data_IF_063289628999
#
_entry.id   IF_063289628999
#
_cell.length_a   1.000
_cell.length_b   1.000
_cell.length_c   1.000
_cell.angle_alpha   90.00
_cell.angle_beta   90.00
_cell.angle_gamma   90.00
#
_symmetry.space_group_name_H-M   'P 1'
#
loop_
_entity.id
_entity.type
_entity.pdbx_description
1 polymer ?
#
# COMPACT_ATOMS: atom_id res chain seq x y z
N UNK A 1 11.60 23.27 -12.37
CA UNK A 1 11.76 22.90 -10.77
C UNK A 1 12.65 23.55 -10.08
N UNK A 2 11.83 24.26 -9.11
CA UNK A 2 12.80 25.16 -8.08
C UNK A 2 14.18 24.39 -8.10
N UNK A 3 14.92 24.90 -7.80
CA UNK A 3 16.94 24.37 -7.64
C UNK A 3 17.19 25.16 -6.13
N UNK A 4 17.43 23.86 -5.46
CA UNK A 4 17.59 24.36 -3.96
C UNK A 4 19.07 24.02 -3.74
N UNK A 5 19.82 24.92 -2.98
CA UNK A 5 21.47 24.77 -2.96
C UNK A 5 21.82 24.06 -1.75
N UNK A 6 21.93 23.32 -2.16
CA UNK A 6 22.85 21.71 -1.25
C UNK A 6 24.35 21.74 -1.11
N UNK A 7 24.62 21.39 0.28
CA UNK A 7 25.74 20.86 0.24
C UNK A 7 26.67 19.34 0.74
N UNK A 8 27.46 19.27 -0.33
CA UNK A 8 28.01 17.53 -0.45
C UNK A 8 29.21 17.06 -0.35
N UNK A 9 29.58 16.59 0.70
CA UNK A 9 30.91 16.03 0.97
C UNK A 9 31.30 15.06 -0.29
N UNK A 10 32.16 14.89 -1.23
CA UNK A 10 32.40 14.09 -1.87
C UNK A 10 33.87 13.87 -1.53
N UNK A 11 34.46 12.51 -1.98
CA UNK A 11 36.00 11.88 -2.68
C UNK A 11 36.11 12.95 -3.20
N UNK A 12 37.90 13.59 -3.40
CA UNK A 12 38.74 14.28 -4.00
C UNK A 12 38.61 13.48 -5.38
N UNK A 13 38.55 12.36 -5.36
CA UNK A 13 38.49 11.45 -6.91
C UNK A 13 37.47 11.42 -7.66
N UNK A 14 36.38 11.48 -6.75
CA UNK A 14 34.77 11.45 -7.27
C UNK A 14 34.40 13.10 -7.92
N UNK A 15 35.35 13.95 -7.39
CA UNK A 15 35.06 15.76 -7.90
C UNK A 15 35.95 15.30 -9.27
N UNK A 16 37.06 15.01 -9.42
CA UNK A 16 37.64 15.06 -10.68
C UNK A 16 37.09 14.62 -11.80
N UNK A 17 36.61 13.56 -11.55
CA UNK A 17 35.90 12.51 -12.21
C UNK A 17 34.31 12.85 -12.59
N UNK A 18 33.83 13.83 -11.93
CA UNK A 18 32.41 14.58 -12.42
C UNK A 18 32.89 15.75 -13.11
N UNK A 19 34.95 16.49 -13.26
CA UNK A 19 34.77 17.57 -13.65
C UNK A 19 35.06 17.24 -14.93
N UNK A 20 35.49 15.67 -14.91
CA UNK A 20 36.19 15.28 -16.38
C UNK A 20 35.02 14.97 -17.38
N UNK A 21 33.74 14.59 -16.68
CA UNK A 21 32.81 13.77 -17.20
C UNK A 21 31.80 15.50 -17.67
N UNK A 22 31.68 16.49 -16.94
CA UNK A 22 31.04 17.59 -17.48
C UNK A 22 31.82 18.69 -17.91
N UNK A 23 33.20 18.21 -18.32
CA UNK A 23 33.77 19.11 -19.91
C UNK A 23 33.72 18.30 -21.12
N UNK A 24 33.58 16.88 -20.93
CA UNK A 24 33.10 16.29 -22.20
C UNK A 24 31.98 16.25 -22.47
N UNK A 25 30.91 16.25 -21.46
CA UNK A 25 29.55 16.38 -22.20
C UNK A 25 29.26 18.23 -22.15
N UNK A 26 30.28 18.96 -22.14
CA UNK A 26 29.59 20.16 -22.51
C UNK A 26 28.64 21.37 -21.40
N UNK A 27 28.74 20.21 -20.09
CA UNK A 27 28.33 20.75 -19.23
C UNK A 27 28.93 21.45 -17.89
N UNK A 28 27.59 21.82 -16.88
CA UNK A 28 28.54 21.89 -15.49
C UNK A 28 28.29 21.69 -14.15
N UNK A 29 29.38 20.91 -13.27
CA UNK A 29 29.08 20.10 -12.59
C UNK A 29 27.92 19.89 -11.49
N UNK A 30 26.79 21.15 -11.40
CA UNK A 30 26.14 21.21 -10.81
C UNK A 30 24.79 20.33 -11.51
N UNK A 31 24.64 20.37 -13.05
CA UNK A 31 23.54 20.18 -13.73
C UNK A 31 23.77 18.89 -13.98
N UNK A 32 25.42 18.18 -13.85
CA UNK A 32 25.91 17.29 -14.07
C UNK A 32 25.43 16.38 -12.94
N UNK A 33 26.18 16.43 -11.95
CA UNK A 33 25.42 16.12 -10.78
C UNK A 33 23.54 15.98 -10.38
N UNK A 34 23.16 16.74 -11.12
CA UNK A 34 21.38 16.92 -10.77
C UNK A 34 21.07 15.45 -11.93
N UNK A 35 21.46 15.80 -13.00
CA UNK A 35 21.08 14.57 -14.09
C UNK A 35 21.32 13.45 -13.34
N UNK A 36 22.77 12.82 -12.97
CA UNK A 36 23.24 11.69 -12.57
C UNK A 36 22.19 11.56 -11.00
N UNK A 37 22.17 12.39 -11.18
CA UNK A 37 21.29 12.01 -9.42
C UNK A 37 19.78 11.89 -9.66
N UNK A 38 19.29 12.38 -11.03
CA UNK A 38 18.11 12.44 -11.62
C UNK A 38 18.20 10.81 -12.38
N UNK A 39 18.86 10.42 -12.65
CA UNK A 39 19.00 8.97 -13.75
C UNK A 39 19.37 8.20 -12.31
N UNK A 40 19.93 8.35 -11.56
CA UNK A 40 20.23 7.28 -10.03
C UNK A 40 18.61 7.06 -9.06
N UNK A 41 18.28 8.42 -8.83
CA UNK A 41 16.87 9.08 -8.43
C UNK A 41 16.15 8.73 -9.58
N UNK A 42 15.12 7.60 -10.16
CA UNK A 42 14.69 7.95 -11.19
C UNK A 42 13.07 8.90 -10.58
N UNK A 43 13.08 9.88 -11.26
CA UNK A 43 12.21 11.28 -10.70
C UNK A 43 11.28 11.17 -11.76
N UNK A 44 10.72 9.75 -10.64
CA UNK A 44 9.00 9.66 -11.05
C UNK A 44 8.73 10.60 -10.23
N UNK A 45 7.65 11.69 -11.13
CA UNK A 45 7.02 12.17 -9.94
C UNK A 45 6.22 11.41 -8.54
N UNK A 46 5.71 12.05 -8.06
CA UNK A 46 4.65 11.20 -7.18
C UNK A 46 3.21 10.94 -7.31
N UNK A 47 2.71 11.97 -8.43
CA UNK A 47 1.34 11.35 -9.32
C UNK A 47 1.96 10.19 -10.31
N UNK A 48 3.05 10.55 -11.19
CA UNK A 48 3.29 9.11 -11.95
C UNK A 48 3.21 7.91 -11.06
N UNK A 49 4.32 8.00 -9.94
CA UNK A 49 3.96 6.46 -8.88
C UNK A 49 3.16 5.88 -9.12
N UNK A 50 1.95 7.08 -8.61
CA UNK A 50 0.62 6.80 -7.85
C UNK A 50 -0.14 6.30 -9.36
N UNK A 51 -0.27 6.53 -10.29
CA UNK A 51 -0.79 6.65 -11.27
C UNK A 51 -0.26 5.25 -11.99
N UNK A 52 0.91 4.56 -11.90
CA UNK A 52 1.81 3.56 -11.89
C UNK A 52 1.07 2.36 -10.82
N UNK A 53 1.53 2.69 -9.57
CA UNK A 53 0.90 1.61 -8.82
C UNK A 53 -0.77 1.20 -8.96
N UNK A 54 -1.88 2.04 -8.86
CA UNK A 54 -3.13 2.09 -9.39
C UNK A 54 -3.33 1.00 -10.79
N UNK A 55 -2.75 1.70 -12.38
CA UNK A 55 -2.37 1.01 -13.28
C UNK A 55 -2.48 -0.49 -12.59
N UNK A 56 -1.05 -1.01 -12.15
CA UNK A 56 -0.78 -2.38 -12.33
C UNK A 56 -1.82 -2.66 -11.21
N UNK A 57 -2.36 -2.35 -9.54
CA UNK A 57 -3.58 -3.06 -8.93
C UNK A 57 -4.63 -3.39 -10.22
N UNK A 58 -5.12 -2.85 -10.94
CA UNK A 58 -6.72 -3.03 -11.72
C UNK A 58 -6.08 -4.24 -12.35
N UNK A 59 -4.85 -4.44 -12.67
CA UNK A 59 -4.86 -5.95 -13.85
C UNK A 59 -4.56 -7.17 -13.14
N UNK A 60 -4.30 -6.83 -11.34
CA UNK A 60 -4.82 -7.74 -10.62
C UNK A 60 -5.51 -8.35 -10.56
N UNK A 61 -6.78 -7.33 -10.52
CA UNK A 61 -8.46 -7.38 -10.27
C UNK A 61 -9.33 -7.27 -11.51
N UNK A 62 -8.77 -7.66 -12.81
CA UNK A 62 -9.43 -7.94 -14.06
C UNK A 62 -10.03 -8.85 -14.84
N UNK A 63 -9.59 -9.89 -13.73
CA UNK A 63 -10.34 -11.18 -13.90
C UNK A 63 -11.07 -11.96 -12.19
N UNK A 64 -11.24 -10.81 -11.55
CA UNK A 64 -11.63 -11.32 -10.33
C UNK A 64 -13.22 -10.74 -9.95
N UNK A 65 -14.13 -11.28 -8.70
CA UNK A 65 -15.07 -11.10 -8.26
C UNK A 65 -15.00 -9.18 -7.38
N UNK A 66 -14.00 -8.74 -7.46
CA UNK A 66 -13.59 -6.75 -7.16
C UNK A 66 -13.18 -6.49 -8.60
N UNK A 67 -14.20 -5.31 -8.74
CA UNK A 67 -14.36 -4.61 -9.75
C UNK A 67 -13.35 -3.41 -9.25
N UNK A 68 -12.36 -3.33 -10.23
CA UNK A 68 -11.40 -1.62 -9.85
C UNK A 68 -12.03 -0.92 -10.42
N UNK A 69 -11.86 0.54 -9.60
CA UNK A 69 -12.55 1.87 -10.59
C UNK A 69 -11.46 2.76 -10.13
N UNK A 70 -10.76 3.60 -10.69
CA UNK A 70 -10.25 4.94 -10.54
C UNK A 70 -10.50 5.64 -11.59
N UNK A 71 -10.42 6.79 -10.97
CA UNK A 71 -10.64 8.15 -11.19
C UNK A 71 -9.24 9.01 -11.63
N UNK A 72 -8.62 9.54 -13.12
CA UNK A 72 -7.34 10.07 -13.54
C UNK A 72 -7.14 11.47 -12.56
N UNK A 73 -6.21 11.82 -12.07
CA UNK A 73 -5.85 12.38 -11.29
C UNK A 73 -6.57 12.41 -9.55
N UNK A 74 -7.07 10.98 -9.18
CA UNK A 74 -7.27 10.93 -8.13
C UNK A 74 -6.06 10.39 -7.28
N UNK A 75 -5.71 10.44 -6.29
CA UNK A 75 -5.02 10.03 -4.92
C UNK A 75 -5.48 8.22 -4.52
N UNK A 76 -6.50 8.13 -4.89
CA UNK A 76 -7.82 6.81 -5.11
C UNK A 76 -8.14 5.77 -5.76
N UNK A 77 -7.87 4.77 -5.26
CA UNK A 77 -8.34 3.55 -6.09
C UNK A 77 -9.62 2.81 -5.85
N UNK A 78 -10.56 2.69 -6.38
CA UNK A 78 -11.63 1.75 -5.48
C UNK A 78 -12.11 0.60 -5.96
N UNK A 79 -12.53 -0.40 -5.19
CA UNK A 79 -12.59 -1.98 -5.12
C UNK A 79 -13.68 -2.18 -4.57
N UNK A 80 -14.79 -2.85 -5.48
CA UNK A 80 -16.18 -3.38 -4.42
C UNK A 80 -16.11 -4.65 -4.50
N UNK A 81 -16.72 -4.99 -3.93
CA UNK A 81 -17.40 -6.56 -3.21
C UNK A 81 -18.17 -6.73 -2.73
N UNK A 82 -18.53 -8.06 -3.12
CA UNK A 82 -20.14 -8.48 -2.88
C UNK A 82 -19.80 -9.37 -1.73
N UNK A 83 -20.81 -9.15 -0.82
CA UNK A 83 -20.94 -10.13 0.45
C UNK A 83 -21.61 -11.47 0.22
N UNK A 84 -21.55 -12.60 0.34
CA UNK A 84 -22.74 -13.47 0.46
C UNK A 84 -23.86 -13.61 1.69
N UNK A 85 -24.69 -12.48 1.67
CA UNK A 85 -25.50 -12.20 2.93
C UNK A 85 -26.86 -11.91 2.48
N UNK A 86 -27.65 -11.57 3.28
CA UNK A 86 -29.31 -12.07 3.22
C UNK A 86 -29.54 -10.62 1.49
N UNK A 87 -29.26 -9.80 1.79
CA UNK A 87 -29.40 -8.59 0.67
C UNK A 87 -28.12 -7.70 -0.14
N UNK A 88 -27.27 -8.99 -0.20
CA UNK A 88 -26.02 -8.96 -0.80
C UNK A 88 -25.18 -7.52 -0.51
N UNK A 89 -24.97 -7.22 0.71
CA UNK A 89 -24.43 -5.64 1.21
C UNK A 89 -22.72 -5.57 0.06
N UNK A 90 -22.21 -4.65 -0.41
CA UNK A 90 -21.36 -4.28 -0.90
C UNK A 90 -20.52 -3.37 0.35
N UNK A 91 -19.27 -4.24 0.01
CA UNK A 91 -17.84 -3.45 0.66
C UNK A 91 -16.81 -2.76 -0.43
N UNK A 92 -16.31 -1.97 0.02
CA UNK A 92 -15.85 -0.98 -0.79
C UNK A 92 -14.69 -0.77 -0.12
N UNK A 93 -13.25 -1.15 -0.97
CA UNK A 93 -12.49 -1.21 -0.45
C UNK A 93 -11.67 0.59 -0.91
N UNK A 94 -11.06 1.51 -0.78
CA UNK A 94 -10.81 2.81 -1.03
C UNK A 94 -9.45 3.11 -0.26
N UNK A 95 -8.54 2.57 -1.79
CA UNK A 95 -6.30 2.64 -1.27
C UNK A 95 -6.53 4.43 -2.25
N UNK A 96 -5.50 4.93 -0.88
CA UNK A 96 -5.35 6.53 -0.67
C UNK A 96 -3.99 6.49 -0.94
N UNK A 97 -3.25 7.00 -1.88
CA UNK A 97 -1.65 6.98 -1.63
C UNK A 97 -1.10 8.53 -0.93
N UNK A 98 -0.10 8.36 -0.52
CA UNK A 98 0.07 9.82 -0.66
C UNK A 98 1.21 10.98 -1.55
N UNK A 99 1.02 11.75 -2.01
CA UNK A 99 1.59 12.70 -2.81
C UNK A 99 3.36 12.46 -2.20
N UNK A 100 3.26 13.15 -0.70
CA UNK A 100 4.49 13.35 0.12
C UNK A 100 4.44 11.93 1.12
N UNK A 101 4.80 11.14 1.05
CA UNK A 101 4.64 10.03 1.93
C UNK A 101 5.66 10.41 3.25
N UNK A 102 5.62 10.43 4.33
CA UNK A 102 6.07 10.36 5.57
C UNK A 102 6.67 9.36 6.10
N UNK A 103 5.74 8.98 7.25
CA UNK A 103 5.81 7.62 7.95
C UNK A 103 5.21 6.84 7.31
N UNK A 104 4.11 6.42 6.66
CA UNK A 104 3.38 5.67 5.87
C UNK A 104 3.47 6.34 4.30
N UNK A 105 2.47 5.40 2.96
CA UNK A 105 2.65 5.61 1.63
C UNK A 105 1.30 5.98 1.69
N UNK A 106 0.50 5.53 2.40
CA UNK A 106 -1.22 6.08 1.92
C UNK A 106 -1.96 5.40 3.37
N UNK A 107 -3.19 4.57 2.52
CA UNK A 107 -3.91 4.44 3.46
C UNK A 107 -5.34 3.13 3.03
N UNK A 108 -5.28 1.99 3.15
CA UNK A 108 -6.45 1.36 2.87
C UNK A 108 -7.82 2.12 3.97
N UNK A 109 -9.15 2.16 2.96
CA UNK A 109 -10.19 2.31 3.90
C UNK A 109 -11.27 1.10 3.50
N UNK A 110 -12.13 0.60 4.14
CA UNK A 110 -12.83 -0.16 3.94
C UNK A 110 -14.49 0.18 4.58
N UNK A 111 -14.80 0.94 3.60
CA UNK A 111 -16.38 1.32 3.53
C UNK A 111 -17.40 0.19 4.15
N UNK A 112 -18.26 0.13 4.75
CA UNK A 112 -19.76 -1.24 4.50
C UNK A 112 -20.31 0.01 4.91
N UNK A 113 -21.77 -0.37 4.61
CA UNK A 113 -23.11 -0.02 4.90
C UNK A 113 -23.92 -0.98 4.92
N UNK A 114 -24.41 -0.76 6.42
CA UNK A 114 -25.42 -1.75 6.64
C UNK A 114 -26.29 -2.06 8.07
N UNK A 115 -27.42 -1.91 7.85
CA UNK A 115 -28.39 -1.62 9.07
C UNK A 115 -28.82 -2.99 9.23
N UNK A 116 -28.04 -4.26 9.68
CA UNK A 116 -28.20 -5.33 9.74
C UNK A 116 -27.32 -5.65 11.42
N UNK A 117 -27.72 -5.79 12.75
CA UNK A 117 -27.08 -5.51 14.07
C UNK A 117 -26.36 -6.64 13.76
N UNK A 118 -26.89 -7.86 13.22
CA UNK A 118 -25.79 -9.22 13.19
C UNK A 118 -24.44 -8.78 12.41
N UNK A 119 -24.83 -8.59 11.19
CA UNK A 119 -23.38 -8.20 10.29
C UNK A 119 -22.57 -6.95 10.70
N UNK A 120 -22.93 -5.85 11.56
CA UNK A 120 -22.14 -4.71 12.23
C UNK A 120 -21.35 -5.66 13.37
N UNK A 121 -22.31 -6.23 14.19
CA UNK A 121 -21.34 -7.16 14.97
C UNK A 121 -20.34 -8.56 14.40
N UNK A 122 -20.34 -8.73 13.57
CA UNK A 122 -19.43 -9.63 12.34
C UNK A 122 -18.24 -8.92 12.13
N UNK A 123 -18.61 -7.84 11.59
CA UNK A 123 -17.66 -6.94 10.91
C UNK A 123 -16.84 -6.36 11.77
N UNK A 124 -16.98 -5.79 12.63
CA UNK A 124 -16.67 -5.13 13.96
C UNK A 124 -15.98 -6.26 14.55
N UNK A 125 -15.88 -7.78 14.98
CA UNK A 125 -15.07 -8.96 15.54
C UNK A 125 -14.13 -8.91 14.28
N UNK A 126 -14.69 -9.35 13.20
CA UNK A 126 -13.48 -9.65 12.51
C UNK A 126 -12.25 -7.91 11.91
N UNK A 127 -12.71 -7.33 12.51
CA UNK A 127 -12.15 -5.79 11.69
C UNK A 127 -10.89 -5.75 13.53
N UNK A 128 -11.31 -6.22 14.67
CA UNK A 128 -10.71 -6.19 15.74
C UNK A 128 -9.70 -7.03 15.83
N UNK A 129 -10.23 -8.71 15.08
CA UNK A 129 -9.45 -9.70 15.18
C UNK A 129 -8.04 -9.44 13.72
N UNK A 130 -8.32 -8.94 12.89
CA UNK A 130 -7.57 -8.27 11.82
C UNK A 130 -6.62 -7.94 12.73
N UNK A 131 -6.92 -6.25 13.37
CA UNK A 131 -5.66 -5.72 13.63
C UNK A 131 -4.87 -6.47 14.84
N UNK A 132 -5.62 -6.84 15.76
CA UNK A 132 -4.81 -8.10 16.62
C UNK A 132 -3.67 -8.82 16.22
N UNK A 133 -4.33 -9.69 14.86
CA UNK A 133 -2.92 -10.67 14.12
C UNK A 133 -2.04 -10.22 13.28
N UNK A 134 -2.28 -8.72 12.66
CA UNK A 134 -0.90 -7.49 12.20
C UNK A 134 -0.45 -7.09 13.76
N UNK A 135 -0.73 -6.46 14.42
CA UNK A 135 0.03 -6.07 15.97
C UNK A 135 0.50 -7.47 16.13
N UNK A 136 0.38 -8.05 16.61
CA UNK A 136 1.40 -9.46 16.48
C UNK A 136 2.59 -9.81 15.52
N UNK A 137 1.98 -10.00 14.47
CA UNK A 137 2.93 -10.78 13.57
C UNK A 137 3.69 -9.87 12.41
N UNK A 138 3.45 -8.83 12.24
CA UNK A 138 3.61 -8.04 11.01
C UNK A 138 3.92 -6.50 11.28
N UNK A 139 3.41 -5.88 12.60
CA UNK A 139 3.88 -4.31 13.18
C UNK A 139 5.58 -4.20 13.55
N UNK A 140 6.27 -5.11 13.89
CA UNK A 140 7.49 -5.04 13.98
C UNK A 140 8.34 -4.98 13.01
N UNK A 141 7.45 -4.96 12.06
CA UNK A 141 8.41 -5.28 10.36
C UNK A 141 8.47 -3.68 9.40
N UNK A 142 7.44 -2.56 10.25
CA UNK A 142 7.22 -1.61 10.33
C UNK A 142 7.87 -0.34 10.82
N UNK A 143 8.38 1.04 10.77
CA UNK A 143 8.23 2.04 11.13
C UNK A 143 7.92 2.29 12.34
N UNK A 144 8.37 3.22 13.33
CA UNK A 144 7.69 3.13 14.75
C UNK A 144 6.22 3.84 14.13
N UNK A 145 5.18 3.86 14.43
CA UNK A 145 3.87 4.77 14.58
C UNK A 145 3.31 4.53 13.03
N UNK A 146 3.88 3.45 12.22
CA UNK A 146 3.68 3.37 10.55
C UNK A 146 2.46 2.98 10.21
N UNK A 147 2.16 1.99 11.33
CA UNK A 147 0.46 1.53 10.84
C UNK A 147 -0.44 2.39 12.10
N UNK A 148 -1.05 2.22 11.60
CA UNK A 148 -2.66 2.47 12.72
C UNK A 148 -4.13 1.89 12.06
N UNK A 149 -4.66 2.17 13.16
CA UNK A 149 -5.94 1.41 12.76
C UNK A 149 -7.38 1.90 13.56
N UNK A 150 -8.22 2.79 12.67
CA UNK A 150 -9.30 3.23 13.02
C UNK A 150 -10.40 2.57 13.03
N UNK A 151 -11.31 2.49 13.46
CA UNK A 151 -12.59 2.04 13.19
C UNK A 151 -14.02 2.92 13.68
N UNK A 152 -14.52 3.45 12.97
CA UNK A 152 -15.70 4.33 12.70
C UNK A 152 -16.89 3.67 12.15
N UNK A 153 -18.54 4.01 12.21
CA UNK A 153 -19.44 3.23 12.53
C UNK A 153 -19.73 2.80 10.90
N UNK A 154 -19.14 2.92 10.10
CA UNK A 154 -19.28 2.87 8.95
C UNK A 154 -18.14 2.65 8.10
N UNK A 155 -17.02 2.39 8.40
CA UNK A 155 -15.60 2.81 8.11
C UNK A 155 -14.41 2.02 8.74
N UNK A 156 -13.40 1.36 8.47
CA UNK A 156 -12.33 0.75 9.06
C UNK A 156 -11.12 1.58 8.15
N UNK A 157 -10.16 1.68 9.16
CA UNK A 157 -9.07 2.41 8.54
C UNK A 157 -7.77 1.88 8.11
N UNK A 158 -6.72 1.56 7.61
CA UNK A 158 -5.50 0.89 8.03
C UNK A 158 -4.72 1.67 7.04
N UNK A 159 -3.90 1.74 8.18
CA UNK A 159 -2.38 3.16 7.03
C UNK A 159 -1.52 1.73 6.34
N UNK A 160 -0.65 2.14 5.18
CA UNK A 160 0.10 1.04 4.11
C UNK A 160 1.33 1.76 4.64
N UNK A 161 2.45 0.77 4.19
CA UNK A 161 3.47 1.31 5.39
C UNK A 161 4.40 0.23 4.56
N UNK A 162 5.83 0.30 4.11
CA UNK A 162 6.92 -0.31 3.55
C UNK A 162 7.53 -0.69 4.61
N UNK A 163 7.78 -2.53 4.92
CA UNK A 163 8.88 -2.92 5.95
C UNK A 163 10.01 -2.09 6.11
N UNK A 164 10.82 -2.28 7.15
CA UNK A 164 12.02 -1.23 7.61
C UNK A 164 13.09 -1.25 6.50
N UNK A 165 13.26 -2.70 6.50
CA UNK A 165 14.03 -2.98 5.15
C UNK A 165 14.10 -3.81 3.94
N UNK A 166 12.93 -3.13 3.07
CA UNK A 166 12.34 -3.46 2.03
C UNK A 166 12.36 -1.90 1.43
N UNK A 167 12.18 -2.29 -0.06
CA UNK A 167 12.39 -0.98 -0.79
C UNK A 167 11.08 -1.37 -2.08
N UNK A 168 10.03 -1.23 -1.88
CA UNK A 168 9.25 -1.27 -3.18
C UNK A 168 8.94 -0.32 -4.24
N UNK A 169 9.29 -0.27 -5.14
CA UNK A 169 8.59 0.21 -6.74
C UNK A 169 7.17 0.36 -6.75
N UNK A 170 6.22 0.52 -7.82
CA UNK A 170 5.52 0.89 -8.14
C UNK A 170 4.49 -0.93 -8.10
N UNK A 171 5.33 -1.76 -8.92
CA UNK A 171 4.52 -2.96 -8.80
C UNK A 171 4.48 -3.65 -7.54
N UNK A 172 5.73 -3.70 -6.83
CA UNK A 172 6.01 -4.18 -5.56
C UNK A 172 4.84 -3.68 -4.64
N UNK A 173 4.56 -2.29 -4.73
CA UNK A 173 3.61 -1.49 -3.81
C UNK A 173 2.00 -2.60 -4.36
N UNK A 174 1.76 -2.39 -5.56
CA UNK A 174 0.84 -2.60 -6.18
C UNK A 174 0.44 -4.32 -6.10
N UNK A 175 1.50 -4.92 -6.09
CA UNK A 175 1.42 -6.56 -5.09
C UNK A 175 1.27 -6.58 -3.56
N UNK A 176 1.61 -5.71 -3.48
CA UNK A 176 1.25 -6.06 -2.37
C UNK A 176 0.05 -5.82 -2.09
N UNK A 177 -0.18 -4.48 -2.14
CA UNK A 177 -1.67 -3.64 -1.84
C UNK A 177 -2.70 -4.61 -2.16
N UNK A 178 -2.55 -5.56 -3.69
CA UNK A 178 -3.36 -6.64 -3.75
C UNK A 178 -3.63 -7.42 -3.38
N UNK A 179 -2.75 -8.37 -2.89
CA UNK A 179 -2.53 -9.56 -2.08
C UNK A 179 -3.46 -9.20 -0.85
N UNK A 180 -2.74 -8.18 0.04
CA UNK A 180 -3.70 -7.62 1.19
C UNK A 180 -5.05 -7.39 1.17
N UNK A 181 -5.42 -6.67 0.19
CA UNK A 181 -6.95 -6.78 0.36
C UNK A 181 -7.90 -8.30 -0.21
N UNK A 182 -6.49 -9.03 -1.14
CA UNK A 182 -7.57 -10.22 -1.58
C UNK A 182 -7.66 -11.33 -0.04
N UNK A 183 -6.22 -11.45 0.23
CA UNK A 183 -6.40 -12.12 1.78
C UNK A 183 -7.69 -11.63 2.72
N UNK A 184 -7.63 -10.13 2.63
CA UNK A 184 -8.63 -9.47 3.55
C UNK A 184 -10.06 -10.00 3.67
N UNK A 185 -10.43 -9.51 1.99
CA UNK A 185 -11.89 -9.74 1.76
C UNK A 185 -11.91 -11.50 1.76
N UNK A 186 -11.22 -12.21 1.24
CA UNK A 186 -11.17 -13.72 1.57
C UNK A 186 -11.90 -14.02 2.97
N UNK A 187 -10.91 -13.65 3.93
CA UNK A 187 -10.88 -14.12 5.26
C UNK A 187 -11.60 -13.15 6.11
N UNK A 188 -12.38 -12.13 5.61
CA UNK A 188 -13.67 -11.28 5.73
C UNK A 188 -15.15 -12.25 5.30
N UNK A 189 -14.93 -13.12 3.99
CA UNK A 189 -16.05 -13.73 4.03
C UNK A 189 -16.17 -14.77 4.42
N UNK A 190 -15.41 -15.39 4.71
CA UNK A 190 -14.99 -16.53 5.33
C UNK A 190 -15.82 -16.67 6.96
N UNK A 191 -15.16 -15.37 7.73
CA UNK A 191 -15.40 -15.27 9.02
C UNK A 191 -17.22 -14.85 9.08
N UNK A 192 -17.47 -13.91 7.93
CA UNK A 192 -18.82 -13.78 8.14
C UNK A 192 -20.21 -14.99 7.64
N UNK A 193 -19.59 -15.90 6.93
CA UNK A 193 -20.19 -17.18 6.62
C UNK A 193 -19.99 -17.90 8.04
N UNK A 194 -19.63 -17.45 8.76
CA UNK A 194 -19.37 -18.54 9.96
C UNK A 194 -18.78 -20.01 9.84
N UNK A 195 -17.65 -19.89 8.80
CA UNK A 195 -16.76 -21.25 7.97
C UNK A 195 -15.54 -21.18 8.91
N UNK A 196 -15.31 -20.12 9.58
CA UNK A 196 -14.01 -20.74 10.48
C UNK A 196 -14.53 -21.28 11.75
N UNK A 197 -14.12 -22.46 12.44
CA UNK A 197 -14.30 -23.76 13.40
C UNK A 197 -14.15 -22.79 14.71
N UNK A 198 -13.01 -21.77 14.83
CA UNK A 198 -13.09 -21.05 15.83
C UNK A 198 -11.65 -20.35 14.93
N UNK A 199 -10.78 -19.73 16.10
CA UNK A 199 -9.87 -18.50 16.43
C UNK A 199 -8.51 -18.95 15.48
N UNK A 200 -8.41 -20.04 15.96
CA UNK A 200 -7.09 -20.82 15.24
C UNK A 200 -6.99 -20.92 13.90
N UNK A 201 -8.21 -21.77 13.71
CA UNK A 201 -8.43 -21.42 12.38
C UNK A 201 -8.00 -20.22 11.44
N UNK A 202 -8.58 -18.66 12.03
CA UNK A 202 -8.64 -17.69 11.29
C UNK A 202 -6.81 -17.17 11.47
N UNK A 203 -6.10 -17.28 12.44
CA UNK A 203 -4.85 -17.73 12.61
C UNK A 203 -4.17 -18.17 11.85
N UNK A 204 -4.53 -19.56 11.29
CA UNK A 204 -3.80 -20.46 10.63
C UNK A 204 -3.94 -19.49 9.26
N UNK A 205 -4.86 -19.37 8.66
CA UNK A 205 -5.04 -18.68 7.24
C UNK A 205 -4.16 -17.25 7.27
N UNK A 206 -3.90 -16.81 8.22
CA UNK A 206 -3.28 -15.55 8.24
C UNK A 206 -1.76 -15.65 8.46
N UNK A 207 -1.20 -17.14 8.98
CA UNK A 207 -0.23 -16.99 9.14
C UNK A 207 0.23 -17.95 7.58
N UNK A 208 -0.60 -18.35 7.09
CA UNK A 208 -0.68 -19.06 5.70
C UNK A 208 -0.09 -17.95 4.45
N UNK A 209 -0.65 -16.78 4.43
CA UNK A 209 -0.43 -15.69 3.67
C UNK A 209 0.84 -15.47 4.26
N UNK A 210 1.04 -14.83 5.45
CA UNK A 210 2.48 -14.60 5.71
C UNK A 210 3.65 -15.34 5.26
N UNK A 211 3.46 -16.84 5.23
CA UNK A 211 4.73 -18.00 4.81
C UNK A 211 4.29 -17.81 3.24
N UNK A 212 3.53 -17.28 2.48
CA UNK A 212 2.92 -17.48 0.59
C UNK A 212 4.49 -16.89 -0.13
N UNK A 213 5.67 -16.08 0.21
CA UNK A 213 6.06 -15.49 0.13
C UNK A 213 5.74 -13.59 -0.76
N UNK A 214 4.14 -13.77 -0.10
CA UNK A 214 3.41 -12.46 -0.41
C UNK A 214 4.07 -11.21 0.61
N UNK A 215 4.32 -10.00 -0.87
CA UNK A 215 5.04 -8.67 -0.07
C UNK A 215 3.85 -8.09 0.84
N UNK A 216 4.78 -8.02 1.64
CA UNK A 216 4.03 -7.36 3.43
C UNK A 216 3.96 -5.64 3.18
N UNK A 217 2.82 -4.76 3.41
CA UNK A 217 2.76 -3.70 3.06
C UNK A 217 1.51 -3.19 4.41
#
# INVERSE_FOLDING_TARGET
>A
MKKSMYSLMLSEQVVEAIDRLALEQNTNRSRLINEILADYLPLVTPEKHIADVFRSIESFFDRTELIAAHAMNDNTLSLKSSLVYRYRPTIRYEVELFRTPERNIGQLKVNFRTQSPDLIVGLTEFFRLWARLENTYVLKLFPENALNYTLDETRFTRSLSVPVNARYDADDCANAISSYIKVFDAMLKKHLSGAYSDLTAMENDYLAYLNSGALII
#
